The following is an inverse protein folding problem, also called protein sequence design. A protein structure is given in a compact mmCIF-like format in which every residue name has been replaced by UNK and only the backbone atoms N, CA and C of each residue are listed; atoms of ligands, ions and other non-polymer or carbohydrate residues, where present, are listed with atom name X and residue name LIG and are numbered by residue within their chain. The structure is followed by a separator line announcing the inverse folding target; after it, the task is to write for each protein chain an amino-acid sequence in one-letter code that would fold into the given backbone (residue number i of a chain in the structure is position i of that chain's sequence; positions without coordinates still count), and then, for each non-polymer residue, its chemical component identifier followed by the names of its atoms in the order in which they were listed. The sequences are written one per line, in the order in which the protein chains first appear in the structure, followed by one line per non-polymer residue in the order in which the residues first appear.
data_IF_099559856722
#
_entry.id   IF_099559856722
#
_cell.length_a   1.000
_cell.length_b   1.000
_cell.length_c   1.000
_cell.angle_alpha   90.00
_cell.angle_beta   90.00
_cell.angle_gamma   90.00
#
_symmetry.space_group_name_H-M   'P 1'
#
loop_
_entity.id
_entity.type
_entity.pdbx_description
1 polymer ?
#
# COMPACT_ATOMS: atom_id res chain seq x y z
N UNK A 1 -22.47 -8.01 -2.41
CA UNK A 1 -21.94 -6.80 -1.83
C UNK A 1 -21.05 -6.67 -3.10
N UNK A 2 -20.99 -4.86 -3.63
CA UNK A 2 -20.13 -4.96 -4.38
C UNK A 2 -17.95 -4.57 -4.33
N UNK A 3 -17.83 -5.54 -4.81
CA UNK A 3 -16.53 -5.54 -4.82
C UNK A 3 -15.28 -4.12 -4.69
N UNK A 4 -14.62 -4.04 -3.61
CA UNK A 4 -14.24 -2.90 -3.49
C UNK A 4 -12.33 -2.97 -4.47
N UNK A 5 -11.66 -3.95 -4.55
CA UNK A 5 -10.64 -4.25 -5.24
C UNK A 5 -10.99 -4.79 -6.84
N UNK A 6 -10.23 -4.11 -7.79
CA UNK A 6 -9.89 -4.36 -9.12
C UNK A 6 -8.77 -3.87 -9.85
N UNK A 7 -8.55 -4.87 -10.98
CA UNK A 7 -7.05 -4.54 -11.80
C UNK A 7 -7.62 -3.27 -12.68
N UNK A 8 -8.48 -2.86 -12.51
CA UNK A 8 -9.23 -1.92 -13.48
C UNK A 8 -9.61 -0.66 -13.24
N UNK A 9 -9.56 0.27 -11.84
CA UNK A 9 -10.63 0.82 -11.34
C UNK A 9 -11.19 1.87 -12.64
N UNK A 10 -12.44 1.89 -12.39
CA UNK A 10 -13.20 3.29 -13.11
C UNK A 10 -13.66 4.31 -12.88
N UNK A 11 -13.67 4.79 -11.53
CA UNK A 11 -13.88 5.46 -10.49
C UNK A 11 -12.97 6.42 -9.89
N UNK A 12 -13.10 7.77 -9.33
CA UNK A 12 -12.51 8.13 -8.69
C UNK A 12 -11.87 7.22 -7.13
N UNK A 13 -12.74 6.94 -6.96
CA UNK A 13 -13.27 6.04 -5.55
C UNK A 13 -12.41 4.94 -5.65
N UNK A 14 -12.45 4.14 -6.82
CA UNK A 14 -12.34 2.85 -7.12
C UNK A 14 -10.56 3.13 -7.33
N UNK A 15 -10.16 3.99 -8.30
CA UNK A 15 -8.97 4.72 -8.07
C UNK A 15 -8.02 4.56 -6.91
N UNK A 16 -8.33 5.40 -5.62
CA UNK A 16 -8.15 5.79 -4.20
C UNK A 16 -7.76 4.18 -3.39
N UNK A 17 -8.81 3.65 -3.92
CA UNK A 17 -9.11 2.00 -3.11
C UNK A 17 -7.93 0.79 -3.79
N UNK A 18 -7.74 1.27 -4.80
CA UNK A 18 -6.63 0.63 -6.08
C UNK A 18 -5.48 1.25 -6.07
N UNK A 19 -4.94 2.27 -5.66
CA UNK A 19 -3.98 2.83 -5.74
C UNK A 19 -2.56 2.16 -5.93
N UNK A 20 -2.44 1.53 -4.36
CA UNK A 20 -1.30 0.48 -4.34
C UNK A 20 -1.82 -1.36 -4.03
N UNK A 21 -1.12 -1.81 -4.68
CA UNK A 21 -1.02 -2.97 -5.26
C UNK A 21 0.06 -3.98 -4.94
N UNK A 22 -0.34 -5.62 -4.51
CA UNK A 22 1.02 -5.80 -4.82
C UNK A 22 1.13 -6.87 -5.62
N UNK A 23 2.26 -7.25 -6.10
CA UNK A 23 2.67 -8.03 -7.06
C UNK A 23 4.10 -9.14 -6.87
N UNK A 24 4.21 -10.17 -7.16
CA UNK A 24 5.52 -10.50 -6.91
C UNK A 24 6.17 -10.63 -5.27
N UNK A 25 5.61 -10.24 -4.31
CA UNK A 25 5.49 -9.85 -2.70
C UNK A 25 6.02 -8.53 -2.62
N UNK A 26 6.20 -7.51 -3.28
CA UNK A 26 5.80 -6.31 -3.58
C UNK A 26 5.01 -5.41 -3.50
N UNK A 27 4.93 -4.04 -2.71
CA UNK A 27 3.90 -3.47 -2.85
C UNK A 27 4.27 -2.49 -4.27
N UNK A 28 3.16 -1.72 -5.49
CA UNK A 28 3.86 -1.10 -6.33
C UNK A 28 2.34 0.15 -5.50
N UNK A 29 2.59 1.33 -6.42
CA UNK A 29 1.69 1.97 -6.93
C UNK A 29 1.37 2.97 -7.82
N UNK A 30 0.70 2.83 -8.23
CA UNK A 30 0.11 3.40 -9.78
C UNK A 30 0.83 4.83 -9.92
N UNK A 31 1.18 5.11 -11.14
CA UNK A 31 2.06 5.95 -11.29
C UNK A 31 2.28 6.37 -12.63
N UNK A 32 0.96 7.71 -13.13
CA UNK A 32 0.57 7.31 -14.74
C UNK A 32 0.00 6.19 -14.78
N UNK A 33 0.97 5.65 -16.24
CA UNK A 33 -0.34 4.17 -16.96
C UNK A 33 0.60 2.99 -16.48
N UNK A 34 1.59 3.46 -15.71
CA UNK A 34 2.71 1.89 -15.29
C UNK A 34 2.12 2.33 -13.52
N UNK A 35 2.90 0.84 -13.44
CA UNK A 35 2.80 0.63 -11.71
C UNK A 35 4.41 1.03 -11.47
N UNK A 36 4.50 1.37 -10.48
CA UNK A 36 5.91 1.69 -9.88
C UNK A 36 6.74 1.27 -8.29
N UNK A 37 7.08 -0.01 -7.72
CA UNK A 37 7.27 0.04 -6.56
C UNK A 37 7.40 1.38 -5.81
N UNK A 38 6.77 1.10 -4.61
CA UNK A 38 6.49 2.09 -3.22
C UNK A 38 7.65 2.38 -2.93
N UNK A 39 8.61 1.71 -2.70
CA UNK A 39 10.34 2.06 -2.28
C UNK A 39 10.85 2.51 -3.92
N UNK A 40 10.54 2.46 -4.52
CA UNK A 40 11.19 3.56 -5.88
C UNK A 40 10.15 5.01 -6.03
N UNK A 41 9.04 4.82 -5.51
CA UNK A 41 8.01 6.40 -5.30
C UNK A 41 8.68 6.87 -4.21
N UNK A 42 8.84 6.27 -3.20
CA UNK A 42 9.15 7.09 -1.69
C UNK A 42 10.96 7.67 -2.11
N UNK A 43 11.74 6.98 -2.69
CA UNK A 43 13.01 7.11 -3.21
C UNK A 43 13.17 8.02 -3.83
N UNK A 44 12.06 8.36 -4.70
CA UNK A 44 11.69 9.75 -5.89
C UNK A 44 11.53 10.80 -5.26
N UNK A 45 11.05 11.01 -4.32
CA UNK A 45 10.47 12.10 -3.19
C UNK A 45 11.24 12.53 -2.50
N UNK A 46 12.35 11.42 -2.09
CA UNK A 46 13.50 11.35 -1.17
C UNK A 46 14.47 12.16 -2.14
N UNK A 47 14.59 12.07 -3.10
CA UNK A 47 15.67 12.42 -4.10
C UNK A 47 15.33 14.50 -4.38
N UNK A 48 13.62 14.78 -4.74
CA UNK A 48 13.08 15.52 -4.96
C UNK A 48 13.20 16.78 -4.18
N UNK A 49 13.35 16.00 -2.47
CA UNK A 49 12.89 16.58 -1.47
C UNK A 49 14.75 17.02 -1.24
N UNK A 50 15.65 16.86 -1.42
CA UNK A 50 17.15 17.01 -1.30
C UNK A 50 18.03 16.49 -0.24
N UNK A 51 16.81 15.20 0.01
CA UNK A 51 17.55 13.86 0.98
C UNK A 51 18.80 13.42 1.01
N UNK A 52 19.24 13.78 1.95
CA UNK A 52 20.87 13.11 2.21
C UNK A 52 21.23 12.01 1.61
N UNK A 53 19.91 10.99 2.26
CA UNK A 53 20.07 9.89 2.13
C UNK A 53 20.33 9.20 0.40
N UNK A 54 19.83 9.75 -0.14
CA UNK A 54 20.08 9.93 -1.68
C UNK A 54 21.44 9.24 -2.68
N UNK A 55 22.55 9.90 -1.70
CA UNK A 55 24.32 9.68 -2.60
C UNK A 55 24.41 8.36 -1.72
N UNK A 56 23.45 7.57 -1.33
CA UNK A 56 23.96 6.27 -0.85
C UNK A 56 22.46 5.30 -1.00
N UNK A 57 22.03 5.37 -2.47
CA UNK A 57 21.02 3.95 -2.44
C UNK A 57 21.13 3.18 -2.57
N UNK A 58 20.55 2.24 -1.90
CA UNK A 58 20.65 0.80 -1.73
C UNK A 58 20.39 0.33 -3.20
N UNK A 59 20.87 -0.91 -3.65
CA UNK A 59 20.21 -1.40 -5.02
C UNK A 59 19.31 -2.86 -4.87
N UNK A 60 18.92 -3.19 -3.86
CA UNK A 60 17.93 -4.16 -3.74
C UNK A 60 16.53 -3.69 -3.02
N UNK A 61 15.92 -4.01 -3.39
CA UNK A 61 13.97 -3.73 -2.62
C UNK A 61 14.25 -4.03 -1.04
N UNK A 62 15.02 -5.13 -0.75
CA UNK A 62 14.75 -5.53 0.48
C UNK A 62 15.64 -4.16 1.19
N UNK A 63 16.73 -3.47 0.92
CA UNK A 63 17.52 -2.76 1.37
C UNK A 63 16.72 -1.63 1.65
N UNK A 64 16.20 -1.23 0.94
CA UNK A 64 15.69 0.39 0.18
C UNK A 64 14.27 -0.05 1.57
N UNK A 65 13.88 -0.67 1.61
CA UNK A 65 12.45 -1.16 1.98
C UNK A 65 13.16 -0.95 4.00
N UNK A 66 14.22 -1.66 4.27
CA UNK A 66 14.95 -1.43 5.72
C UNK A 66 15.60 -0.07 5.71
N UNK A 67 15.90 0.39 4.75
CA UNK A 67 16.45 2.22 4.97
C UNK A 67 15.18 3.15 5.36
N UNK A 68 14.32 2.61 4.38
CA UNK A 68 12.94 3.95 4.37
C UNK A 68 12.21 3.15 6.13
N UNK A 69 12.05 2.19 6.44
CA UNK A 69 11.41 1.59 7.48
C UNK A 69 12.54 2.44 8.76
N UNK A 70 13.37 2.45 8.61
CA UNK A 70 14.47 3.12 9.65
C UNK A 70 13.94 4.62 9.89
N UNK A 71 14.15 5.24 8.87
CA UNK A 71 13.72 6.65 8.85
C UNK A 71 11.96 6.77 9.17
N UNK A 72 11.39 6.04 9.60
CA UNK A 72 9.72 6.16 9.65
C UNK A 72 10.45 6.20 11.48
N UNK A 73 11.10 5.86 11.97
CA UNK A 73 11.60 5.92 13.38
C UNK A 73 11.60 7.47 13.66
N UNK A 74 12.68 7.88 12.87
CA UNK A 74 13.59 9.34 12.93
C UNK A 74 12.11 10.20 12.26
N UNK A 75 10.92 10.02 11.94
CA UNK A 75 10.01 10.66 12.05
C UNK A 75 9.86 11.20 10.70
N UNK A 76 10.86 10.95 9.75
CA UNK A 76 10.78 11.31 8.17
C UNK A 76 9.34 11.45 7.52
N UNK A 77 8.87 12.54 7.12
CA UNK A 77 6.99 12.52 6.21
C UNK A 77 7.20 11.34 5.17
N UNK A 78 8.20 11.65 4.25
CA UNK A 78 8.04 10.70 3.18
C UNK A 78 8.23 9.01 3.54
N UNK A 79 9.19 8.53 4.81
CA UNK A 79 9.07 7.23 5.17
C UNK A 79 7.68 7.14 5.58
N UNK A 80 7.20 8.12 6.36
CA UNK A 80 5.81 7.85 6.91
C UNK A 80 4.74 6.96 5.65
N UNK A 81 4.66 7.84 4.92
CA UNK A 81 3.83 7.82 3.70
C UNK A 81 4.07 6.37 3.08
N UNK A 82 5.79 6.10 3.28
CA UNK A 82 6.00 4.69 2.54
C UNK A 82 5.35 3.72 3.54
N UNK A 83 5.69 4.07 4.87
CA UNK A 83 4.71 2.70 5.85
C UNK A 83 3.47 2.24 5.19
N UNK A 84 2.42 4.11 5.35
CA UNK A 84 1.21 3.88 5.11
C UNK A 84 0.76 3.07 4.06
N UNK A 85 1.47 3.11 2.44
CA UNK A 85 1.23 2.84 1.34
C UNK A 85 1.58 1.52 1.29
N UNK A 86 2.66 1.04 1.96
CA UNK A 86 2.82 -0.45 2.41
C UNK A 86 2.08 -1.05 2.96
N UNK A 87 1.44 -0.36 3.94
CA UNK A 87 0.37 -1.44 4.98
C UNK A 87 -1.28 -1.36 4.04
N UNK A 88 -1.21 -0.48 3.45
CA UNK A 88 -2.52 -0.22 2.44
C UNK A 88 -2.50 -1.19 1.73
N UNK A 89 -1.37 -1.51 1.18
CA UNK A 89 -1.38 -3.07 -0.21
C UNK A 89 -1.63 -3.94 0.69
N UNK A 90 -0.59 -4.19 1.37
CA UNK A 90 -1.27 -5.53 2.04
C UNK A 90 -2.72 -5.92 2.61
N UNK A 91 -3.42 -4.89 3.19
CA UNK A 91 -4.70 -4.81 3.45
C UNK A 91 -5.33 -4.74 2.41
N UNK A 92 -5.45 -4.34 1.05
CA UNK A 92 -5.72 -4.73 -0.48
C UNK A 92 -5.57 -5.71 -0.39
N UNK A 93 -4.61 -6.37 -0.71
CA UNK A 93 -4.23 -7.75 -1.00
C UNK A 93 -5.26 -8.80 -0.15
N UNK A 94 -5.26 -8.44 0.68
CA UNK A 94 -5.85 -9.39 1.70
C UNK A 94 -7.52 -9.40 1.59
N UNK A 95 -8.21 -8.35 1.27
CA UNK A 95 -9.31 -7.79 1.22
C UNK A 95 -9.51 -8.39 -0.31
N UNK A 96 -8.38 -8.48 -1.43
CA UNK A 96 -8.86 -8.92 -2.86
C UNK A 96 -8.82 -10.48 -2.53
N UNK A 97 -8.29 -11.12 -1.85
CA UNK A 97 -8.07 -11.96 -2.01
C UNK A 97 -9.37 -12.73 -1.42
N UNK A 98 -10.62 -12.28 -0.39
CA UNK A 98 -11.51 -12.89 0.24
C UNK A 98 -12.60 -12.41 -1.08
N UNK A 99 -12.39 -11.45 -1.71
CA UNK A 99 -13.70 -10.90 -2.56
C UNK A 99 -13.82 -11.99 -3.78
N UNK A 100 -12.10 -12.38 -4.06
CA UNK A 100 -11.77 -13.64 -5.35
C UNK A 100 -12.57 -14.89 -4.77
N UNK A 101 -12.49 -15.26 -3.60
CA UNK A 101 -13.11 -16.34 -2.94
C UNK A 101 -14.52 -16.28 -3.27
N UNK A 102 -15.11 -15.01 -3.36
CA UNK A 102 -16.69 -15.08 -2.72
C UNK A 102 -16.57 -14.72 -1.40
N UNK A 103 -15.65 -14.95 -0.33
CA UNK A 103 -15.93 -15.08 0.71
C UNK A 103 -15.63 -13.76 1.70
N UNK A 104 -16.87 -13.38 2.41
CA UNK A 104 -17.12 -12.14 2.87
C UNK A 104 -15.49 -11.66 4.21
N UNK A 105 -14.59 -10.65 4.28
CA UNK A 105 -13.52 -10.59 5.04
C UNK A 105 -14.12 -10.97 6.62
N UNK A 106 -13.12 -11.18 7.55
CA UNK A 106 -13.83 -11.29 8.86
C UNK A 106 -14.27 -9.65 9.33
N UNK A 107 -15.18 -9.54 10.27
CA UNK A 107 -15.89 -8.65 10.65
C UNK A 107 -17.18 -8.15 9.82
N UNK A 108 -17.13 -8.27 8.34
CA UNK A 108 -18.17 -8.44 7.29
C UNK A 108 -19.29 -9.23 7.38
N UNK A 109 -19.32 -10.02 7.97
CA UNK A 109 -20.31 -10.90 8.24
C UNK A 109 -21.35 -10.21 9.33
N UNK A 110 -21.01 -9.35 9.68
CA UNK A 110 -22.09 -8.82 10.59
C UNK A 110 -23.53 -8.66 10.34
N UNK A 111 -24.04 -9.05 10.88
CA UNK A 111 -25.86 -8.65 10.90
C UNK A 111 -26.55 -7.96 12.05
N UNK A 112 -27.33 -7.10 11.29
CA UNK A 112 -28.49 -6.72 12.57
C UNK A 112 -27.88 -5.90 13.81
N UNK A 113 -27.09 -5.47 13.50
CA UNK A 113 -26.55 -4.41 14.44
C UNK A 113 -25.56 -4.69 15.04
N UNK A 114 -24.87 -6.17 14.85
CA UNK A 114 -23.79 -6.57 15.33
C UNK A 114 -22.50 -6.01 14.96
N UNK A 115 -22.49 -5.25 15.53
CA UNK A 115 -20.99 -4.49 15.74
C UNK A 115 -19.72 -4.42 16.31
N UNK A 116 -19.96 -4.88 17.65
CA UNK A 116 -18.89 -4.80 18.61
C UNK A 116 -17.42 -6.04 18.35
N UNK A 117 -17.97 -6.72 17.29
CA UNK A 117 -16.89 -7.92 16.55
C UNK A 117 -15.78 -7.57 15.91
N UNK A 118 -16.16 -6.35 15.08
CA UNK A 118 -15.40 -5.84 13.93
C UNK A 118 -13.87 -5.83 14.77
N UNK A 119 -13.00 -6.84 13.88
CA UNK A 119 -11.29 -7.14 14.60
C UNK A 119 -10.62 -6.56 13.65
N UNK A 120 -9.85 -5.84 14.08
CA UNK A 120 -8.59 -5.16 12.93
C UNK A 120 -7.52 -5.81 13.73
#
# INVERSE_FOLDING_TARGET
MNRLTTDNPQSNFGTMLNMVYGKDGWQYIRHGDDGMLTTDFCLMLCKERGCKVQDDVPTTNEAKDEMLCDCVFEGCPIATIYAALSGFGHVRARLKMYEDAGIAPPGHTLKNGELGSVQL
#
